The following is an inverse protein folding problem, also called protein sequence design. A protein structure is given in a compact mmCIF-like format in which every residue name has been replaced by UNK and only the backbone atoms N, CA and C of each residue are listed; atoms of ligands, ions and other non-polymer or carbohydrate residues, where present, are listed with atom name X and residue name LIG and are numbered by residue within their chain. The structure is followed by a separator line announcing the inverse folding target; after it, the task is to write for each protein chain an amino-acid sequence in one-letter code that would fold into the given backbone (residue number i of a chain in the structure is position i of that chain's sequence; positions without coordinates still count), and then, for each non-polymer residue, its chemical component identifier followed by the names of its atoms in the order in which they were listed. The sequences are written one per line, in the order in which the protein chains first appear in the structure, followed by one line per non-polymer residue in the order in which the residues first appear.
data_IF_174838118875
#
_entry.id   IF_174838118875
#
_cell.length_a   1.000
_cell.length_b   1.000
_cell.length_c   1.000
_cell.angle_alpha   90.00
_cell.angle_beta   90.00
_cell.angle_gamma   90.00
#
_symmetry.space_group_name_H-M   'P 1'
#
loop_
_entity.id
_entity.type
_entity.pdbx_description
1 polymer ?
#
# COMPACT_ATOMS: atom_id res chain seq x y z
N UNK A 1 1.39 -17.06 -18.50
CA UNK A 1 0.34 -17.06 -17.95
C UNK A 1 0.24 -16.38 -16.98
N UNK A 2 -0.62 -15.06 -16.99
CA UNK A 2 -0.84 -13.79 -16.52
C UNK A 2 -1.95 -13.97 -15.55
N UNK A 3 -3.02 -15.26 -15.59
CA UNK A 3 -3.74 -15.30 -14.44
C UNK A 3 -3.24 -16.16 -13.67
N UNK A 4 -2.35 -17.34 -13.88
CA UNK A 4 -1.41 -17.79 -12.63
C UNK A 4 -0.91 -16.74 -11.93
N UNK A 5 -0.03 -15.60 -12.50
CA UNK A 5 0.89 -14.75 -11.97
C UNK A 5 -0.03 -14.06 -10.65
N UNK A 6 -1.32 -13.54 -11.33
CA UNK A 6 -2.15 -12.72 -10.37
C UNK A 6 -2.67 -13.59 -9.18
N UNK A 7 -2.94 -14.92 -9.45
CA UNK A 7 -3.45 -16.16 -8.64
C UNK A 7 -2.17 -15.92 -7.58
N UNK A 8 -1.35 -16.47 -7.76
CA UNK A 8 0.16 -16.84 -7.25
C UNK A 8 0.41 -15.50 -6.16
N UNK A 9 0.46 -14.48 -6.56
CA UNK A 9 0.25 -13.20 -5.87
C UNK A 9 -0.54 -13.11 -4.65
N UNK A 10 -1.71 -13.37 -5.05
CA UNK A 10 -2.86 -13.05 -3.88
C UNK A 10 -2.82 -14.15 -3.22
N UNK A 11 -2.35 -14.96 -3.70
CA UNK A 11 -2.13 -16.57 -2.89
C UNK A 11 -1.32 -16.07 -1.23
N UNK A 12 -0.68 -15.11 -1.68
CA UNK A 12 0.26 -14.87 -0.18
C UNK A 12 -0.10 -14.40 0.78
N UNK A 13 -1.75 -13.48 0.52
CA UNK A 13 -1.81 -13.22 1.14
C UNK A 13 -3.35 -14.18 1.77
N UNK A 14 -3.42 -15.39 1.04
CA UNK A 14 -4.77 -16.12 1.54
C UNK A 14 -5.98 -15.68 1.09
N UNK A 15 -6.48 -14.83 -0.42
CA UNK A 15 -6.84 -14.15 -0.53
C UNK A 15 -7.28 -14.60 -2.26
N UNK A 16 -8.38 -15.38 -1.92
CA UNK A 16 -9.08 -15.96 -3.21
C UNK A 16 -9.09 -15.47 -4.15
N UNK A 17 -9.73 -14.82 -5.60
CA UNK A 17 -9.97 -13.65 -6.68
C UNK A 17 -11.36 -14.22 -7.07
N UNK A 18 -11.68 -13.46 -7.28
CA UNK A 18 -13.37 -13.58 -8.45
C UNK A 18 -12.65 -12.97 -9.18
N UNK A 19 -13.33 -14.32 -10.68
CA UNK A 19 -12.86 -13.93 -12.11
C UNK A 19 -12.64 -12.29 -12.71
N UNK A 20 -13.55 -11.78 -12.34
CA UNK A 20 -12.96 -10.19 -12.73
C UNK A 20 -11.98 -9.36 -11.64
N UNK A 21 -11.49 -9.91 -10.62
CA UNK A 21 -10.76 -9.47 -9.73
C UNK A 21 -9.16 -9.59 -10.13
N UNK A 22 -9.02 -11.36 -10.82
CA UNK A 22 -8.17 -11.32 -11.52
C UNK A 22 -7.81 -10.96 -12.79
N UNK A 23 -8.64 -10.22 -13.86
CA UNK A 23 -8.95 -9.91 -14.83
C UNK A 23 -8.08 -8.39 -14.40
N UNK A 24 -8.54 -7.77 -13.99
CA UNK A 24 -8.44 -6.73 -13.65
C UNK A 24 -6.67 -5.84 -12.95
N UNK A 25 -6.57 -7.16 -12.12
CA UNK A 25 -4.60 -7.58 -11.58
C UNK A 25 -4.08 -8.32 -12.64
N UNK A 26 -4.26 -8.25 -13.74
CA UNK A 26 -4.01 -9.18 -14.80
C UNK A 26 -3.15 -8.12 -16.17
N UNK A 27 -2.26 -8.57 -16.91
CA UNK A 27 -2.16 -7.85 -18.26
C UNK A 27 -2.96 -8.80 -19.66
N UNK A 28 -4.16 -9.42 -19.48
CA UNK A 28 -4.66 -10.30 -20.42
C UNK A 28 -5.58 -9.37 -21.27
N UNK A 29 -5.53 -9.42 -22.43
CA UNK A 29 -6.14 -8.34 -23.27
C UNK A 29 -7.21 -8.62 -23.06
N UNK A 30 -8.35 -9.67 -22.85
CA UNK A 30 -9.40 -9.82 -22.67
C UNK A 30 -9.99 -10.72 -21.81
N UNK A 31 -11.24 -10.88 -21.31
CA UNK A 31 -11.92 -12.00 -20.40
C UNK A 31 -11.84 -12.98 -21.18
N UNK A 32 -12.24 -13.56 -22.47
CA UNK A 32 -11.86 -14.63 -22.95
C UNK A 32 -10.19 -15.31 -23.09
N UNK A 33 -9.68 -14.54 -23.62
CA UNK A 33 -8.17 -15.65 -22.83
C UNK A 33 -7.88 -15.63 -21.34
N UNK A 34 -8.43 -15.05 -20.82
CA UNK A 34 -8.82 -15.16 -19.06
C UNK A 34 -9.53 -16.64 -18.98
N UNK A 35 -10.45 -16.61 -19.47
CA UNK A 35 -11.31 -18.28 -19.12
C UNK A 35 -10.82 -19.17 -19.83
N UNK A 36 -10.31 -18.84 -20.76
CA UNK A 36 -9.05 -20.05 -21.67
C UNK A 36 -8.42 -20.66 -20.52
N UNK A 37 -7.22 -19.46 -20.28
CA UNK A 37 -6.03 -19.37 -19.63
C UNK A 37 -6.59 -20.87 -17.77
N UNK A 38 -8.00 -19.61 -17.27
CA UNK A 38 -8.55 -20.37 -16.36
C UNK A 38 -9.16 -21.95 -16.45
N UNK A 39 -9.21 -22.45 -17.53
CA UNK A 39 -9.66 -23.66 -18.06
C UNK A 39 -8.95 -24.65 -18.17
N UNK A 40 -7.55 -24.09 -18.54
CA UNK A 40 -6.37 -25.03 -18.73
C UNK A 40 -5.80 -25.39 -17.21
N UNK A 41 -5.75 -24.11 -16.72
CA UNK A 41 -4.91 -24.19 -15.04
C UNK A 41 -5.75 -25.14 -13.92
N UNK A 42 -7.39 -24.93 -14.40
CA UNK A 42 -7.91 -26.09 -13.90
C UNK A 42 -7.88 -27.61 -14.05
N UNK A 43 -8.04 -27.90 -15.49
CA UNK A 43 -7.97 -29.07 -15.63
C UNK A 43 -6.23 -29.66 -15.54
N UNK A 44 -5.24 -29.20 -15.26
CA UNK A 44 -4.08 -29.18 -15.13
C UNK A 44 -3.89 -29.51 -13.52
N UNK A 45 -4.85 -29.05 -12.74
CA UNK A 45 -5.10 -28.81 -11.15
C UNK A 45 -4.08 -28.09 -10.70
N UNK A 46 -3.88 -26.83 -11.39
CA UNK A 46 -2.49 -25.68 -11.26
C UNK A 46 -3.03 -25.06 -10.46
N UNK A 47 -4.97 -24.71 -10.13
CA UNK A 47 -5.68 -24.10 -9.47
C UNK A 47 -7.00 -24.80 -9.45
N UNK A 48 -7.83 -23.91 -8.48
CA UNK A 48 -9.30 -24.47 -8.13
C UNK A 48 -10.02 -23.30 -7.88
N UNK A 49 -11.13 -23.83 -8.49
CA UNK A 49 -12.48 -23.14 -7.88
C UNK A 49 -13.47 -23.69 -6.93
N UNK A 50 -13.77 -22.60 -6.40
CA UNK A 50 -14.63 -22.86 -4.82
C UNK A 50 -15.56 -21.74 -5.15
N UNK A 51 -17.00 -21.70 -5.37
CA UNK A 51 -17.50 -21.10 -5.72
C UNK A 51 -17.63 -19.83 -6.99
N UNK A 52 -17.43 -18.66 -6.61
CA UNK A 52 -17.03 -18.19 -7.64
C UNK A 52 -15.21 -17.36 -7.48
N UNK A 53 -14.82 -18.12 -6.69
CA UNK A 53 -13.29 -17.72 -5.84
C UNK A 53 -12.29 -18.95 -6.74
N UNK A 54 -11.32 -18.36 -7.57
CA UNK A 54 -10.43 -18.95 -7.75
C UNK A 54 -8.95 -18.82 -6.39
N UNK A 55 -8.29 -20.25 -6.67
CA UNK A 55 -7.12 -20.47 -5.67
C UNK A 55 -5.90 -21.34 -5.77
N UNK A 56 -4.47 -21.28 -5.74
CA UNK A 56 -3.85 -22.00 -5.77
C UNK A 56 -3.77 -23.21 -4.53
N UNK A 57 -4.64 -23.22 -4.11
CA UNK A 57 -5.14 -24.40 -2.75
C UNK A 57 -6.53 -24.65 -2.49
N UNK A 58 -6.29 -25.95 -2.56
CA UNK A 58 -8.09 -26.57 -2.54
C UNK A 58 -7.79 -26.44 -0.94
N UNK A 59 -8.62 -24.99 -0.39
CA UNK A 59 -8.35 -24.98 0.95
C UNK A 59 -10.14 -24.13 0.87
N UNK A 60 -10.95 -24.11 1.48
CA UNK A 60 -12.26 -23.77 1.54
C UNK A 60 -12.38 -22.80 2.79
N UNK A 61 -11.21 -22.73 3.66
CA UNK A 61 -11.29 -21.98 4.98
C UNK A 61 -10.61 -20.66 4.40
N UNK A 62 -9.67 -20.43 3.47
CA UNK A 62 -9.28 -19.43 2.29
C UNK A 62 -10.66 -18.55 2.29
N UNK A 63 -11.70 -18.90 1.66
CA UNK A 63 -13.03 -18.44 0.93
C UNK A 63 -13.73 -18.05 2.17
N UNK A 64 -14.16 -18.48 3.17
CA UNK A 64 -14.31 -18.15 4.09
C UNK A 64 -14.10 -17.02 4.83
N UNK A 65 -12.54 -16.82 4.85
CA UNK A 65 -11.72 -16.07 5.47
C UNK A 65 -11.75 -14.41 4.79
N UNK A 66 -11.78 -14.77 3.29
CA UNK A 66 -12.00 -13.95 2.60
C UNK A 66 -13.36 -13.00 2.61
N UNK A 67 -14.31 -13.85 2.58
CA UNK A 67 -16.26 -13.51 2.93
C UNK A 67 -15.97 -12.58 4.20
N UNK A 68 -15.58 -13.15 5.04
CA UNK A 68 -15.20 -12.65 6.76
C UNK A 68 -14.84 -11.23 7.02
N UNK A 69 -13.49 -11.45 6.12
CA UNK A 69 -12.61 -10.23 6.21
C UNK A 69 -13.35 -8.79 5.10
N UNK A 70 -13.72 -8.99 4.45
CA UNK A 70 -14.75 -8.10 3.69
C UNK A 70 -15.97 -7.41 4.18
N UNK A 71 -16.51 -8.29 4.64
CA UNK A 71 -17.86 -7.93 5.84
C UNK A 71 -16.84 -6.57 6.80
N UNK A 72 -16.10 -7.25 7.29
CA UNK A 72 -15.15 -6.65 8.45
C UNK A 72 -14.57 -5.39 8.04
N UNK A 73 -14.32 -4.94 6.51
CA UNK A 73 -13.14 -4.10 5.69
C UNK A 73 -14.67 -3.23 5.94
N UNK A 74 -15.95 -3.76 5.36
CA UNK A 74 -16.79 -2.90 5.21
C UNK A 74 -17.35 -2.03 5.89
N UNK A 75 -17.52 -2.77 7.58
CA UNK A 75 -18.16 -2.24 8.56
C UNK A 75 -16.95 -1.28 9.14
N UNK A 76 -15.73 -1.37 8.63
CA UNK A 76 -14.42 -0.26 9.41
C UNK A 76 -14.45 0.85 8.93
N UNK A 77 -14.53 0.67 7.12
CA UNK A 77 -14.80 1.66 6.31
C UNK A 77 -14.67 2.91 6.15
N UNK A 78 -16.01 3.53 7.68
CA UNK A 78 -17.00 4.63 7.88
C UNK A 78 -15.92 5.63 8.77
N UNK A 79 -15.29 4.61 9.80
CA UNK A 79 -14.28 4.70 10.62
C UNK A 79 -13.03 5.17 10.04
N UNK A 80 -12.62 4.56 9.05
CA UNK A 80 -11.12 4.77 8.45
C UNK A 80 -11.47 6.46 7.69
N UNK A 81 -12.74 6.29 6.87
CA UNK A 81 -13.31 7.90 6.34
C UNK A 81 -13.03 9.19 7.42
N UNK A 82 -13.37 8.97 8.46
CA UNK A 82 -13.52 9.85 9.70
C UNK A 82 -11.84 10.14 10.15
N UNK A 83 -11.12 9.09 10.19
CA UNK A 83 -9.60 9.10 10.68
C UNK A 83 -9.08 10.03 9.51
N UNK A 84 -9.02 9.32 8.18
CA UNK A 84 -8.59 10.43 7.15
C UNK A 84 -8.42 11.75 6.82
N UNK A 85 -9.91 11.76 7.32
CA UNK A 85 -10.39 13.35 7.39
C UNK A 85 -9.96 14.46 8.56
N UNK A 86 -9.84 13.34 9.36
CA UNK A 86 -8.79 14.02 10.58
C UNK A 86 -7.56 14.26 10.55
N UNK A 87 -6.78 13.40 9.86
CA UNK A 87 -5.20 13.41 9.52
C UNK A 87 -4.83 14.69 8.45
N UNK A 88 -6.03 14.58 7.52
CA UNK A 88 -5.77 15.64 6.72
C UNK A 88 -5.98 17.20 7.55
N UNK A 89 -6.40 17.47 8.38
CA UNK A 89 -6.20 18.22 9.31
C UNK A 89 -5.22 18.98 9.62
N UNK A 90 -3.90 17.97 9.43
CA UNK A 90 -2.43 18.33 10.54
C UNK A 90 -1.97 19.42 9.63
N UNK A 91 -0.88 20.04 9.93
CA UNK A 91 0.20 21.19 9.41
C UNK A 91 0.25 20.24 7.78
N UNK A 92 0.63 21.08 6.84
CA UNK A 92 1.77 20.41 6.30
C UNK A 92 1.07 18.96 5.06
N UNK A 93 0.02 18.76 5.85
CA UNK A 93 -0.55 17.23 4.69
C UNK A 93 -1.48 18.00 4.05
N UNK A 94 -1.31 17.48 2.57
CA UNK A 94 -1.07 17.75 1.12
C UNK A 94 -2.54 16.16 1.05
N UNK A 95 -2.51 15.65 1.19
CA UNK A 95 -3.33 14.08 0.53
C UNK A 95 -2.94 13.35 1.64
N UNK A 96 -4.09 12.39 1.48
CA UNK A 96 -4.18 11.22 2.57
C UNK A 96 -5.00 9.78 1.82
N UNK A 97 -4.27 8.82 1.50
CA UNK A 97 -4.85 7.90 1.29
C UNK A 97 -5.29 6.77 2.01
N UNK A 98 -5.63 5.69 2.33
CA UNK A 98 -5.96 4.38 2.70
C UNK A 98 -5.22 3.47 1.79
N UNK A 99 -4.41 2.96 2.84
CA UNK A 99 -3.41 1.67 1.69
C UNK A 99 -3.84 0.45 3.13
N UNK A 100 -2.33 -0.79 2.45
CA UNK A 100 -3.01 -1.71 3.04
C UNK A 100 -3.63 -2.80 2.88
N UNK A 101 -4.18 -3.29 4.19
CA UNK A 101 -5.11 -4.75 3.60
C UNK A 101 -6.65 -4.20 3.16
N UNK A 102 -6.71 -2.70 3.86
CA UNK A 102 -8.10 -1.94 3.84
C UNK A 102 -8.27 -2.02 2.84
N UNK A 103 -7.84 -1.45 2.09
CA UNK A 103 -7.29 -0.82 0.72
C UNK A 103 -7.88 -1.91 -0.63
N UNK A 104 -7.35 -3.30 -0.33
CA UNK A 104 -7.97 -4.26 -0.98
C UNK A 104 -9.14 -4.79 -0.45
N UNK A 105 -10.10 -4.39 0.39
CA UNK A 105 -11.09 -4.40 1.07
C UNK A 105 -10.77 -5.72 1.72
N UNK A 106 -9.66 -5.88 2.46
CA UNK A 106 -9.86 -6.56 3.66
C UNK A 106 -9.65 -6.49 5.02
N UNK A 107 -10.25 -6.83 6.14
CA UNK A 107 -9.73 -6.57 7.29
C UNK A 107 -9.90 -7.64 8.36
N UNK A 108 -8.98 -7.90 9.23
CA UNK A 108 -9.71 -8.08 10.81
C UNK A 108 -9.12 -7.98 12.28
N UNK A 109 -9.31 -8.60 13.23
CA UNK A 109 -9.12 -8.14 14.38
C UNK A 109 -8.05 -7.70 14.76
N UNK A 110 -6.99 -7.77 13.83
CA UNK A 110 -5.16 -8.03 14.10
C UNK A 110 -5.03 -6.95 12.96
N UNK A 111 -5.98 -6.23 12.18
CA UNK A 111 -5.45 -5.69 11.02
C UNK A 111 -5.61 -4.28 11.64
N UNK A 112 -4.33 -3.47 11.45
CA UNK A 112 -4.65 -2.03 11.62
C UNK A 112 -5.24 -0.89 9.99
N UNK A 113 -5.43 0.13 10.39
CA UNK A 113 -5.74 1.47 9.15
C UNK A 113 -4.33 1.70 9.07
N UNK A 114 -3.85 1.68 7.62
CA UNK A 114 -2.68 2.11 7.23
C UNK A 114 -3.03 3.23 6.43
N UNK A 115 -2.38 4.39 6.34
CA UNK A 115 -2.55 5.54 5.99
C UNK A 115 -0.95 6.15 5.00
N UNK A 116 -1.37 6.31 3.84
CA UNK A 116 -0.58 6.67 2.83
C UNK A 116 -0.59 8.69 3.12
N UNK A 117 0.20 9.72 2.86
CA UNK A 117 0.13 10.49 3.58
C UNK A 117 1.01 11.20 2.58
N UNK A 118 0.36 12.07 1.90
CA UNK A 118 1.02 13.19 0.92
C UNK A 118 1.64 14.67 1.44
N UNK A 119 2.28 15.10 1.76
CA UNK A 119 2.90 16.47 2.68
C UNK A 119 3.29 17.37 1.40
N UNK A 120 3.47 18.69 2.41
CA UNK A 120 3.94 19.71 1.63
C UNK A 120 5.47 19.50 1.26
N UNK A 121 6.33 20.29 0.07
CA UNK A 121 7.38 20.37 -0.23
C UNK A 121 8.71 20.34 1.06
N UNK A 122 9.69 20.42 1.42
CA UNK A 122 10.64 20.55 2.76
C UNK A 122 9.03 20.64 4.11
N UNK A 123 8.64 19.65 4.45
CA UNK A 123 7.91 19.64 5.30
C UNK A 123 6.91 18.64 5.74
N UNK A 124 7.56 17.23 5.11
CA UNK A 124 7.75 15.91 5.37
C UNK A 124 7.76 15.76 6.89
N UNK A 125 9.05 16.03 7.54
CA UNK A 125 9.47 15.45 8.33
C UNK A 125 8.67 16.12 9.60
N UNK A 126 8.49 17.67 9.42
CA UNK A 126 7.80 18.34 10.73
C UNK A 126 6.25 17.41 10.81
N UNK A 127 5.52 17.69 9.42
CA UNK A 127 4.35 16.80 9.47
C UNK A 127 4.15 15.31 10.48
N UNK A 128 5.13 14.44 9.95
CA UNK A 128 5.33 12.94 10.15
C UNK A 128 5.64 12.94 11.66
N UNK A 129 6.45 14.16 12.54
CA UNK A 129 6.51 14.25 13.69
C UNK A 129 5.49 14.66 14.62
N UNK A 130 4.44 15.81 14.13
CA UNK A 130 3.44 15.87 14.73
C UNK A 130 2.71 14.70 14.98
N UNK A 131 2.32 13.86 13.53
CA UNK A 131 1.50 12.99 13.50
C UNK A 131 1.77 12.13 14.61
N UNK A 132 3.18 11.27 14.61
CA UNK A 132 3.98 10.60 16.04
C UNK A 132 3.77 11.10 17.27
N UNK A 133 3.57 12.32 17.13
CA UNK A 133 3.69 12.80 18.70
C UNK A 133 2.28 12.62 19.04
N UNK A 134 1.29 12.71 17.98
CA UNK A 134 -0.03 12.69 18.48
C UNK A 134 -0.76 11.13 18.44
N UNK A 135 -0.05 10.55 17.85
CA UNK A 135 -0.20 9.21 17.87
C UNK A 135 0.49 8.80 19.29
N UNK A 136 1.85 8.82 19.63
CA UNK A 136 2.14 8.86 21.38
C UNK A 136 1.54 9.84 22.11
N UNK A 137 1.02 10.54 22.30
CA UNK A 137 0.28 11.25 23.64
C UNK A 137 -1.17 10.89 23.46
N UNK A 138 -1.92 11.29 22.40
CA UNK A 138 -3.59 11.11 22.32
C UNK A 138 -3.73 9.95 22.02
N UNK A 139 -2.90 8.96 21.80
CA UNK A 139 -3.69 7.61 21.45
C UNK A 139 -2.42 6.67 21.86
N UNK A 140 -1.98 6.83 23.07
CA UNK A 140 -1.12 5.61 23.61
C UNK A 140 -0.20 5.13 23.16
N UNK A 141 -0.03 5.53 21.99
CA UNK A 141 0.32 4.61 21.00
C UNK A 141 0.13 3.75 20.40
N UNK A 142 -0.91 3.44 20.35
CA UNK A 142 -2.02 2.50 19.13
C UNK A 142 -1.39 2.97 18.06
N UNK A 143 -2.01 1.69 17.21
CA UNK A 143 -1.67 2.14 15.86
C UNK A 143 -2.97 1.52 15.12
N UNK A 144 -3.85 0.72 15.64
CA UNK A 144 -4.99 0.41 15.31
C UNK A 144 -5.97 1.12 14.45
N UNK A 145 -6.57 2.20 14.77
CA UNK A 145 -6.39 2.96 13.90
C UNK A 145 -5.82 4.36 13.16
N UNK A 146 -4.72 4.81 13.12
CA UNK A 146 -4.02 5.45 13.33
C UNK A 146 -2.63 5.49 12.78
N UNK A 147 -2.41 4.11 11.81
CA UNK A 147 -1.38 3.99 11.22
C UNK A 147 -0.67 4.51 10.29
N UNK A 148 0.30 5.50 10.34
CA UNK A 148 0.98 6.34 9.11
C UNK A 148 2.45 5.74 9.46
N UNK A 149 2.52 5.02 8.21
CA UNK A 149 3.88 4.48 7.89
C UNK A 149 4.22 4.86 6.63
N UNK A 150 4.27 5.66 5.37
CA UNK A 150 4.36 5.88 4.43
C UNK A 150 3.68 7.20 4.02
N UNK A 151 5.20 8.36 3.94
CA UNK A 151 4.84 9.99 3.82
C UNK A 151 5.69 10.21 2.40
N UNK A 152 5.40 11.20 1.86
CA UNK A 152 6.04 11.76 0.66
C UNK A 152 5.91 12.88 0.42
N UNK A 153 6.83 13.40 -0.40
CA UNK A 153 6.77 15.11 -0.51
C UNK A 153 5.86 15.67 -1.95
N UNK A 154 5.14 16.65 -2.04
CA UNK A 154 4.77 16.98 -3.46
C UNK A 154 5.24 17.15 -5.03
N UNK A 155 6.94 17.31 -4.33
CA UNK A 155 7.83 17.75 -5.34
C UNK A 155 8.45 16.35 -5.54
N UNK A 156 7.91 15.05 -5.07
CA UNK A 156 8.40 13.98 -5.73
C UNK A 156 7.32 13.05 -5.39
N UNK A 157 6.94 12.38 -6.24
CA UNK A 157 5.52 11.93 -6.31
C UNK A 157 5.70 10.22 -6.65
N UNK A 158 6.73 10.42 -7.82
CA UNK A 158 7.05 8.88 -8.44
C UNK A 158 7.77 7.97 -7.26
N UNK A 159 7.28 6.91 -7.44
CA UNK A 159 7.75 5.87 -6.22
C UNK A 159 9.15 5.02 -6.64
N UNK A 160 9.94 5.20 -6.19
CA UNK A 160 11.42 4.82 -7.00
C UNK A 160 11.39 2.95 -7.11
N UNK A 161 10.65 2.26 -5.76
CA UNK A 161 10.54 1.01 -5.80
C UNK A 161 9.66 0.53 -7.09
N UNK A 162 10.04 0.02 -8.11
CA UNK A 162 9.00 -0.31 -8.89
C UNK A 162 9.18 -2.07 -8.95
N UNK A 163 7.92 -2.50 -8.37
CA UNK A 163 7.74 -4.09 -8.47
C UNK A 163 6.09 -4.44 -8.52
N UNK A 164 5.79 -5.06 -8.41
CA UNK A 164 4.36 -5.66 -8.26
C UNK A 164 3.78 -6.03 -7.15
N UNK A 165 4.66 -5.55 -6.30
CA UNK A 165 4.37 -5.24 -4.73
C UNK A 165 3.90 -3.96 -4.85
N UNK A 166 4.82 -3.45 -5.01
CA UNK A 166 4.78 -1.37 -5.10
C UNK A 166 3.35 -0.84 -6.13
N UNK A 167 3.04 -1.75 -7.22
CA UNK A 167 2.50 -1.15 -7.93
C UNK A 167 0.89 -1.95 -7.32
N UNK A 168 0.10 -2.64 -6.86
CA UNK A 168 -0.40 -3.39 -5.97
C UNK A 168 -0.68 -2.46 -4.91
N UNK A 169 0.44 -1.98 -4.47
CA UNK A 169 0.01 -0.79 -3.04
C UNK A 169 -0.85 0.55 -3.76
N UNK A 170 -0.17 0.77 -4.63
CA UNK A 170 -0.20 1.93 -5.34
C UNK A 170 -1.74 1.98 -5.96
N UNK A 171 -2.38 0.99 -7.01
CA UNK A 171 -3.50 0.80 -7.95
C UNK A 171 -4.45 0.53 -6.88
N UNK A 172 -4.04 -0.22 -5.70
CA UNK A 172 -5.02 -0.63 -4.70
C UNK A 172 -5.51 0.73 -3.71
N UNK A 173 -4.08 1.72 -3.74
CA UNK A 173 -4.75 3.34 -2.62
C UNK A 173 -5.62 3.39 -3.25
N UNK A 174 -7.04 4.12 -1.97
CA UNK A 174 -7.86 4.71 -1.94
C UNK A 174 -8.09 6.16 -1.95
N UNK A 175 -7.63 7.13 -2.23
CA UNK A 175 -7.86 7.98 -1.88
C UNK A 175 -8.70 9.30 -1.23
N UNK A 176 -8.16 9.73 0.06
CA UNK A 176 -9.68 9.94 1.29
C UNK A 176 -9.40 11.62 1.18
N UNK A 177 -8.10 12.34 0.78
CA UNK A 177 -8.26 13.73 0.64
C UNK A 177 -6.99 14.07 -0.43
N UNK A 178 -6.78 15.09 -0.84
CA UNK A 178 -6.09 15.95 -1.36
C UNK A 178 -6.27 15.35 -2.73
N UNK A 179 -7.49 15.88 -3.92
CA UNK A 179 -7.72 14.92 -4.96
C UNK A 179 -6.50 15.85 -6.07
N UNK A 180 -6.52 16.94 -6.49
CA UNK A 180 -5.11 17.49 -7.29
C UNK A 180 -4.18 16.84 -6.82
N UNK A 181 -3.37 16.45 -5.58
CA UNK A 181 -2.26 15.73 -5.39
C UNK A 181 -2.21 14.48 -5.53
N UNK A 182 -3.09 14.01 -5.74
CA UNK A 182 -3.33 12.54 -5.89
C UNK A 182 -3.58 12.08 -7.78
N UNK A 183 -3.96 12.56 -8.21
CA UNK A 183 -4.10 12.94 -9.58
C UNK A 183 -2.53 13.09 -10.27
N UNK A 184 -2.11 14.05 -9.60
CA UNK A 184 -0.12 13.95 -10.12
C UNK A 184 0.23 13.14 -9.38
N UNK A 185 0.42 12.33 -8.67
CA UNK A 185 0.50 11.21 -7.90
C UNK A 185 0.62 10.09 -8.95
N UNK A 186 -0.84 9.54 -9.44
CA UNK A 186 -1.12 8.83 -10.62
C UNK A 186 -0.56 9.27 -11.60
N UNK A 187 -0.22 10.36 -12.44
CA UNK A 187 0.23 10.11 -13.27
C UNK A 187 1.76 10.51 -13.32
N UNK A 188 2.86 10.69 -12.37
CA UNK A 188 3.76 10.30 -12.45
C UNK A 188 4.02 8.80 -11.94
N UNK A 189 3.32 7.96 -11.90
CA UNK A 189 3.50 6.64 -11.46
C UNK A 189 2.70 5.53 -12.57
N UNK A 190 2.69 6.27 -13.89
CA UNK A 190 2.10 5.36 -14.76
C UNK A 190 3.05 3.74 -15.05
N UNK A 191 4.01 3.98 -14.72
CA UNK A 191 4.62 2.87 -14.83
C UNK A 191 3.68 1.61 -14.03
N UNK A 192 3.34 1.79 -13.46
CA UNK A 192 1.80 0.73 -12.86
C UNK A 192 1.67 -0.26 -13.95
N UNK A 193 1.22 0.64 -15.15
CA UNK A 193 -0.03 0.05 -16.57
C UNK A 193 1.05 -1.10 -17.10
N UNK A 194 2.46 -1.33 -16.87
CA UNK A 194 2.83 -2.50 -17.22
C UNK A 194 2.77 -4.02 -16.57
N UNK A 195 2.34 -3.80 -15.47
CA UNK A 195 1.65 -4.69 -14.34
C UNK A 195 0.24 -4.95 -14.16
N UNK A 196 -0.50 -3.79 -14.62
CA UNK A 196 -1.59 -3.47 -14.48
C UNK A 196 -2.94 -3.01 -15.28
N UNK A 197 -2.72 -3.71 -17.00
CA UNK A 197 -3.15 -2.65 -17.92
C UNK A 197 -4.90 -2.64 -17.80
N UNK A 198 -5.61 -3.65 -16.89
CA UNK A 198 -6.86 -3.65 -17.09
C UNK A 198 -7.27 -3.07 -15.81
N UNK A 199 -6.94 -2.83 -14.52
CA UNK A 199 -7.14 -2.36 -13.71
C UNK A 199 -7.95 -0.81 -13.72
N UNK A 200 -9.03 -0.89 -13.57
CA UNK A 200 -9.92 0.34 -13.30
C UNK A 200 -9.89 0.96 -12.40
N UNK A 201 -9.71 2.11 -12.43
CA UNK A 201 -9.25 3.05 -10.81
C UNK A 201 -11.03 3.05 -10.75
N UNK A 202 -11.61 3.14 -9.08
CA UNK A 202 -12.80 3.02 -9.09
C UNK A 202 -12.85 5.27 -8.92
N UNK A 203 -14.01 5.96 -9.21
CA UNK A 203 -14.11 7.34 -8.94
C UNK A 203 -14.28 7.59 -7.47
N UNK A 204 -13.73 7.83 -6.75
CA UNK A 204 -13.40 7.85 -5.04
C UNK A 204 -13.63 9.21 -4.86
N UNK A 205 -15.22 9.39 -3.98
CA UNK A 205 -15.04 10.90 -3.67
C UNK A 205 -14.47 11.10 -2.53
N UNK A 206 -13.27 12.16 -3.42
CA UNK A 206 -12.23 12.71 -2.62
C UNK A 206 -12.86 14.00 -1.63
N UNK A 207 -12.81 13.70 -0.18
CA UNK A 207 -13.03 14.93 0.71
C UNK A 207 -12.41 15.96 0.36
N UNK A 208 -12.74 17.41 0.34
CA UNK A 208 -11.99 18.84 0.84
C UNK A 208 -11.73 18.95 2.07
N UNK A 209 -10.98 18.65 2.35
CA UNK A 209 -10.88 19.46 4.33
C UNK A 209 -10.20 20.12 4.15
N UNK A 210 -10.88 21.63 5.03
CA UNK A 210 -10.75 22.91 4.95
C UNK A 210 -9.62 22.33 6.52
N UNK A 211 -8.39 23.42 6.63
CA UNK A 211 -8.09 23.72 7.43
C UNK A 211 -8.46 25.24 8.53
N UNK A 212 -8.13 24.54 9.86
CA UNK A 212 -8.64 25.57 10.33
C UNK A 212 -7.35 26.81 10.71
N UNK A 213 -7.88 28.12 11.34
CA UNK A 213 -7.27 29.31 11.41
C UNK A 213 -5.64 28.95 12.45
N UNK A 214 -5.45 28.26 13.00
CA UNK A 214 -4.35 27.96 13.76
C UNK A 214 -3.59 26.73 12.81
N UNK A 215 -3.59 25.84 12.32
CA UNK A 215 -2.92 25.48 11.66
C UNK A 215 -2.27 26.42 10.28
N UNK A 216 -3.47 26.51 10.08
CA UNK A 216 -2.70 27.42 8.60
C UNK A 216 -1.80 28.78 9.17
N UNK A 217 -1.97 29.07 10.49
CA UNK A 217 -0.62 29.79 11.27
C UNK A 217 0.56 29.18 11.33
N UNK A 218 0.31 28.03 12.06
CA UNK A 218 1.62 27.22 12.56
C UNK A 218 1.99 26.96 10.74
N UNK A 219 1.72 26.62 9.89
CA UNK A 219 1.88 26.46 8.43
C UNK A 219 2.92 27.32 7.98
N UNK A 220 1.94 28.91 8.47
CA UNK A 220 3.00 30.30 7.99
C UNK A 220 4.31 30.50 8.58
N UNK A 221 4.18 30.11 10.07
CA UNK A 221 5.06 30.46 10.78
C UNK A 221 6.44 29.55 10.61
N UNK A 222 5.96 28.08 9.98
CA UNK A 222 7.11 27.34 9.52
C UNK A 222 7.51 27.27 8.30
N UNK A 223 6.66 28.21 7.55
CA UNK A 223 7.40 28.37 6.35
C UNK A 223 8.43 29.54 6.29
N UNK A 224 9.27 29.18 6.98
CA UNK A 224 10.46 29.93 7.17
C UNK A 224 11.58 28.91 7.05
N UNK A 225 13.14 29.81 6.82
CA UNK A 225 14.16 29.07 7.04
C UNK A 225 14.25 28.16 8.32
N UNK A 226 13.96 28.74 9.81
CA UNK A 226 13.91 27.88 10.60
C UNK A 226 12.82 26.83 10.67
N UNK A 227 11.74 27.09 9.32
CA UNK A 227 11.17 25.46 9.10
C UNK A 227 11.92 24.31 8.17
N UNK A 228 12.65 24.96 7.64
CA UNK A 228 13.77 24.33 6.73
C UNK A 228 14.56 23.41 8.10
N UNK A 229 14.71 24.43 9.12
CA UNK A 229 15.94 23.69 9.88
C UNK A 229 15.48 22.89 10.35
N UNK A 230 14.08 22.92 11.00
CA UNK A 230 13.39 21.91 11.71
C UNK A 230 13.31 20.80 10.93
N UNK A 231 12.56 20.67 9.95
CA UNK A 231 12.37 19.34 9.10
C UNK A 231 13.59 18.70 9.05
N UNK A 232 14.69 19.24 8.75
CA UNK A 232 16.33 18.20 8.38
C UNK A 232 16.57 17.58 9.96
N UNK A 233 15.87 18.55 10.47
CA UNK A 233 16.90 18.23 12.11
C UNK A 233 15.65 16.78 12.77
N UNK A 234 14.34 17.12 12.16
CA UNK A 234 13.44 16.15 12.56
C UNK A 234 14.01 14.62 11.93
N UNK A 235 14.10 15.06 10.48
CA UNK A 235 14.91 13.85 9.79
C UNK A 235 16.35 13.18 10.48
N UNK A 236 17.12 13.92 10.45
CA UNK A 236 18.59 13.15 11.23
C UNK A 236 18.13 12.61 12.60
N UNK A 237 17.06 13.06 13.72
CA UNK A 237 16.82 12.25 14.58
C UNK A 237 16.31 11.67 15.02
N UNK A 238 15.12 11.26 13.44
CA UNK A 238 14.43 10.14 13.13
C UNK A 238 15.25 9.14 13.24
N UNK A 239 16.53 9.24 12.28
CA UNK A 239 17.15 8.55 11.33
C UNK A 239 18.01 7.85 12.52
N UNK A 240 18.60 8.71 13.31
CA UNK A 240 19.31 8.28 14.40
C UNK A 240 18.74 6.74 14.76
N UNK A 241 17.68 7.83 15.69
CA UNK A 241 16.63 6.81 16.45
C UNK A 241 16.65 5.55 15.76
N UNK A 242 16.13 5.60 14.55
CA UNK A 242 15.97 4.22 13.96
C UNK A 242 17.15 3.23 13.74
N UNK A 243 17.84 4.21 13.20
CA UNK A 243 19.34 3.28 13.30
C UNK A 243 19.87 2.42 14.07
N UNK A 244 19.62 3.20 15.67
CA UNK A 244 19.84 2.53 16.92
C UNK A 244 19.04 1.56 17.44
N UNK A 245 17.64 1.50 16.84
CA UNK A 245 16.39 0.56 17.27
C UNK A 245 16.67 -0.52 16.14
N UNK A 246 17.07 -0.59 15.11
CA UNK A 246 17.25 -1.65 13.54
C UNK A 246 18.31 -2.23 13.68
N UNK A 247 19.04 -1.96 14.34
CA UNK A 247 20.53 -2.44 14.30
C UNK A 247 21.16 -3.85 13.65
N UNK A 248 20.05 -4.83 13.97
CA UNK A 248 20.39 -5.87 12.96
C UNK A 248 19.60 -6.36 11.65
N UNK A 249 19.52 -5.20 10.96
CA UNK A 249 19.06 -5.19 9.69
C UNK A 249 20.47 -4.45 8.84
N UNK A 250 20.59 -5.42 7.62
CA UNK A 250 21.93 -4.98 6.73
C UNK A 250 21.44 -3.50 6.32
N UNK A 251 22.38 -2.99 5.84
CA UNK A 251 22.19 -1.74 5.14
C UNK A 251 21.03 -1.35 4.24
N UNK A 252 21.07 -2.28 3.05
CA UNK A 252 20.32 -2.35 1.67
C UNK A 252 19.03 -2.08 2.43
N UNK A 253 18.43 -3.14 3.18
CA UNK A 253 17.51 -3.70 3.88
C UNK A 253 16.89 -2.61 4.84
N UNK A 254 17.99 -1.79 5.86
CA UNK A 254 17.48 -0.68 6.04
C UNK A 254 17.30 0.33 5.70
N UNK A 255 17.74 0.35 4.40
CA UNK A 255 17.58 1.69 3.42
C UNK A 255 16.09 1.71 2.70
N UNK A 256 15.90 0.45 2.37
CA UNK A 256 14.27 0.47 1.99
C UNK A 256 13.35 0.33 2.93
N UNK A 257 13.68 -0.60 4.42
CA UNK A 257 12.58 -0.54 5.10
C UNK A 257 11.97 0.78 6.05
N UNK A 258 13.17 1.68 6.09
CA UNK A 258 13.04 2.73 7.11
C UNK A 258 13.47 4.12 5.71
N UNK A 259 13.60 4.10 4.80
CA UNK A 259 13.55 5.16 3.67
C UNK A 259 13.55 6.47 4.64
N UNK A 260 14.90 6.84 4.74
CA UNK A 260 14.58 8.99 5.43
C UNK A 260 15.16 9.40 4.71
N UNK A 261 14.39 9.76 3.63
CA UNK A 261 14.95 11.04 2.77
C UNK A 261 14.36 12.44 2.91
N UNK A 262 15.00 13.61 2.29
CA UNK A 262 14.39 14.68 2.18
C UNK A 262 12.99 14.55 2.04
N UNK A 263 12.62 13.26 0.94
CA UNK A 263 11.06 13.59 0.33
C UNK A 263 10.13 12.33 0.59
N UNK A 264 10.59 11.23 1.34
CA UNK A 264 10.45 10.18 1.90
C UNK A 264 10.38 9.74 3.05
N UNK A 265 9.42 9.23 3.73
CA UNK A 265 9.77 8.58 5.29
C UNK A 265 8.91 7.22 5.15
N UNK A 266 9.52 5.89 5.21
CA UNK A 266 8.67 4.82 5.25
C UNK A 266 9.47 4.35 6.40
N UNK A 267 8.47 3.45 7.25
CA UNK A 267 8.43 2.64 8.56
C UNK A 267 7.85 1.35 8.03
N UNK A 268 8.26 0.30 7.54
CA UNK A 268 8.02 -0.87 7.69
C UNK A 268 9.20 -1.84 8.19
N UNK A 269 9.03 -2.04 9.09
CA UNK A 269 10.48 -3.09 9.95
C UNK A 269 10.71 -3.70 9.68
N UNK A 270 9.89 -5.21 8.83
CA UNK A 270 9.98 -6.11 8.86
C UNK A 270 10.43 -6.55 7.21
N UNK A 271 10.86 -5.60 6.42
CA UNK A 271 11.17 -5.91 5.25
C UNK A 271 10.08 -6.58 4.28
N UNK A 272 8.86 -6.31 4.20
CA UNK A 272 7.79 -7.13 3.92
C UNK A 272 7.22 -7.31 2.34
N UNK A 273 7.84 -6.16 1.80
CA UNK A 273 8.21 -6.18 0.15
C UNK A 273 8.71 -7.18 0.06
N UNK A 274 10.36 -7.13 0.41
CA UNK A 274 11.18 -8.64 -0.19
C UNK A 274 10.49 -9.86 0.54
N UNK A 275 10.12 -9.91 1.88
CA UNK A 275 9.74 -10.98 2.05
C UNK A 275 8.29 -11.29 1.03
N UNK A 276 7.12 -10.86 0.27
CA UNK A 276 6.36 -11.12 -0.52
C UNK A 276 6.66 -11.99 -2.02
N UNK A 277 7.93 -10.64 -2.11
CA UNK A 277 8.53 -10.88 -3.45
C UNK A 277 9.37 -12.04 -3.77
N UNK A 278 10.23 -12.57 -2.78
CA UNK A 278 10.57 -14.07 -2.26
C UNK A 278 9.79 -15.00 -2.25
N UNK A 279 8.84 -15.07 -1.35
CA UNK A 279 7.97 -15.56 -1.56
C UNK A 279 6.89 -16.33 -2.70
N UNK A 280 7.00 -14.93 -3.54
CA UNK A 280 5.96 -15.35 -5.41
C UNK A 280 6.96 -15.97 -5.87
N UNK A 281 8.29 -15.92 -5.63
CA UNK A 281 8.93 -16.47 -6.69
C UNK A 281 9.50 -17.63 -6.18
N UNK A 282 9.80 -18.26 -5.31
CA UNK A 282 9.70 -19.76 -4.54
C UNK A 282 8.06 -20.39 -5.42
N UNK A 283 7.07 -19.92 -5.01
CA UNK A 283 5.39 -20.17 -5.68
C UNK A 283 6.06 -20.38 -7.03
N UNK A 284 6.49 -19.33 -8.09
CA UNK A 284 6.64 -19.52 -9.42
C UNK A 284 7.88 -20.83 -9.65
N UNK A 285 8.83 -21.23 -9.04
CA UNK A 285 9.73 -22.18 -8.40
C UNK A 285 8.81 -23.60 -8.40
N UNK A 286 7.83 -23.94 -7.72
CA UNK A 286 7.03 -24.54 -7.17
C UNK A 286 5.68 -25.06 -8.47
N UNK A 287 5.63 -23.96 -8.93
CA UNK A 287 4.69 -24.28 -10.63
C UNK A 287 5.39 -25.28 -11.48
N UNK A 288 6.88 -23.90 -11.43
CA UNK A 288 7.86 -24.95 -12.96
C UNK A 288 8.18 -26.49 -12.95
N UNK A 289 8.14 -26.63 -11.10
CA UNK A 289 8.15 -27.88 -10.77
C UNK A 289 6.99 -28.89 -11.25
N UNK A 290 6.31 -28.71 -10.69
CA UNK A 290 5.06 -29.51 -10.62
C UNK A 290 4.27 -29.48 -12.03
N UNK A 291 3.88 -28.43 -12.15
CA UNK A 291 2.90 -28.22 -13.43
C UNK A 291 3.92 -28.31 -14.56
N UNK A 292 5.08 -28.40 -14.86
CA UNK A 292 5.89 -27.24 -16.07
C UNK A 292 5.35 -26.48 -16.89
N UNK A 293 4.92 -25.06 -15.71
CA UNK A 293 4.89 -23.78 -16.46
C UNK A 293 5.79 -22.79 -15.90
N UNK A 294 6.41 -22.35 -16.50
CA UNK A 294 7.67 -21.59 -16.74
C UNK A 294 6.94 -20.36 -16.14
N UNK A 295 7.49 -19.70 -15.12
CA UNK A 295 6.86 -17.95 -15.00
C UNK A 295 8.07 -16.75 -14.42
N UNK A 296 8.48 -16.03 -14.96
CA UNK A 296 9.14 -14.77 -15.00
C UNK A 296 9.32 -14.45 -13.66
N UNK A 297 10.69 -14.31 -12.57
CA UNK A 297 11.20 -14.09 -11.41
C UNK A 297 10.43 -12.82 -11.34
N UNK A 298 9.97 -12.18 -10.05
CA UNK A 298 10.16 -10.81 -9.86
C UNK A 298 11.10 -10.32 -9.45
N UNK A 299 11.48 -8.94 -9.45
CA UNK A 299 12.55 -8.26 -8.65
C UNK A 299 12.10 -7.45 -7.51
N UNK A 300 13.04 -7.83 -6.44
CA UNK A 300 12.53 -6.95 -4.86
C UNK A 300 12.74 -5.63 -4.89
#
# INVERSE_FOLDING_TARGET
MNALKTLLYFSIFKYPLKRDEIFSFSNLKNKVLLDEELSQLLEKKAIYKINDYYLCENNSLHVERRILGNSMASDIFPKAIKISNFIAKFPFVEGVGISGSLSKGYHDEKSDIDFFIITSQKRLWIARTILVLYKKIFLLNSRKYFCVNYFIASNMLEIDEKNRFTATELITMIPMCGKDVFQSFYMENQWVENYFSNYVKKDDQINTVKKNFLVKLTERLLKSDFGDYLDIWFMKFTYKKWKSKFKNLDKASFDIAMKSTKNVSKHHPQNFQKKVIDTLNEKYSKVKKIHNITLEHEHA
#
